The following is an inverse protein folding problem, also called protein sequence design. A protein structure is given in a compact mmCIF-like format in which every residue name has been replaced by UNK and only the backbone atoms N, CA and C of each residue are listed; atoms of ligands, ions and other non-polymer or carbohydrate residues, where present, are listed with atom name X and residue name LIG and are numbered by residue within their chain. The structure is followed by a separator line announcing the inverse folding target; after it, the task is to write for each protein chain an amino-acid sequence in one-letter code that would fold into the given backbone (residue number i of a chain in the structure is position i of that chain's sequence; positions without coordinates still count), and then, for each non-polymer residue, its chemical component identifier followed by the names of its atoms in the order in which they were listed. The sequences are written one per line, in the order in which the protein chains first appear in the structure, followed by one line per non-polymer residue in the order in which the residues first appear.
data_IF_488107293566
#
_entry.id   IF_488107293566
#
_cell.length_a   1.000
_cell.length_b   1.000
_cell.length_c   1.000
_cell.angle_alpha   90.00
_cell.angle_beta   90.00
_cell.angle_gamma   90.00
#
_symmetry.space_group_name_H-M   'P 1'
#
loop_
_entity.id
_entity.type
_entity.pdbx_description
1 polymer ?
#
# COMPACT_ATOMS: atom_id res chain seq x y z
N UNK A 1 -16.82 0.44 -9.05
CA UNK A 1 -15.82 0.02 -7.92
C UNK A 1 -15.02 -0.30 -7.86
N UNK A 2 -13.67 -0.22 -7.45
CA UNK A 2 -12.63 -1.19 -7.14
C UNK A 2 -12.78 -1.86 -5.75
N UNK A 3 -12.52 -3.20 -5.89
CA UNK A 3 -12.50 -4.09 -5.10
C UNK A 3 -11.23 -4.99 -5.08
N UNK A 4 -10.92 -5.63 -4.24
CA UNK A 4 -9.69 -6.85 -3.81
C UNK A 4 -10.42 -8.10 -4.12
N UNK A 5 -10.09 -8.88 -4.35
CA UNK A 5 -10.81 -10.32 -4.71
C UNK A 5 -10.00 -11.41 -4.75
N UNK A 6 -9.69 -12.47 -3.51
CA UNK A 6 -8.39 -12.90 -3.93
C UNK A 6 -7.08 -12.15 -3.65
N UNK A 7 -6.23 -12.66 -4.62
CA UNK A 7 -4.94 -11.96 -5.31
C UNK A 7 -5.45 -10.78 -6.06
N UNK A 8 -6.57 -10.52 -6.53
CA UNK A 8 -6.88 -9.29 -7.65
C UNK A 8 -7.39 -8.33 -7.37
N UNK A 9 -7.21 -7.23 -7.71
CA UNK A 9 -7.70 -5.70 -7.66
C UNK A 9 -8.82 -5.92 -8.70
N UNK A 10 -10.23 -5.43 -8.90
CA UNK A 10 -10.86 -5.34 -9.76
C UNK A 10 -12.00 -4.61 -9.71
N UNK A 11 -12.56 -3.90 -11.52
CA UNK A 11 -13.10 -3.00 -11.22
C UNK A 11 -14.34 -2.96 -11.23
N UNK A 12 -15.38 -2.88 -10.48
CA UNK A 12 -16.91 -3.27 -10.96
C UNK A 12 -17.71 -1.59 -11.44
N UNK A 13 -18.60 -2.26 -12.45
CA UNK A 13 -19.74 -1.07 -12.97
C UNK A 13 -21.30 -0.19 -12.53
N UNK A 14 -21.33 -1.29 -11.15
CA UNK A 14 -22.16 -1.36 -10.43
C UNK A 14 -22.36 -0.95 -8.90
N UNK A 15 -22.89 0.63 -8.78
CA UNK A 15 -22.43 1.22 -7.06
C UNK A 15 -23.76 0.24 -6.12
N UNK A 16 -24.58 -0.24 -6.54
CA UNK A 16 -25.65 -0.90 -5.98
C UNK A 16 -25.45 -2.57 -5.41
N UNK A 17 -24.23 -3.40 -5.93
CA UNK A 17 -24.12 -4.51 -5.53
C UNK A 17 -22.91 -4.88 -3.64
N UNK A 18 -24.09 -4.92 -3.34
CA UNK A 18 -23.19 -5.75 -1.94
C UNK A 18 -23.40 -7.36 -2.33
N UNK A 19 -22.68 -7.82 -3.12
CA UNK A 19 -22.27 -9.11 -3.32
C UNK A 19 -20.46 -9.08 -2.41
N UNK A 20 -21.52 -10.34 -1.47
CA UNK A 20 -20.18 -10.72 -0.77
C UNK A 20 -19.24 -11.21 -1.89
N UNK A 21 -19.58 -11.79 -2.93
CA UNK A 21 -19.01 -12.83 -4.08
C UNK A 21 -18.57 -12.31 -5.35
N UNK A 22 -17.59 -11.89 -5.97
CA UNK A 22 -17.34 -11.55 -7.30
C UNK A 22 -16.71 -13.12 -7.82
N UNK A 23 -17.34 -13.38 -8.90
CA UNK A 23 -17.03 -14.84 -9.80
C UNK A 23 -16.62 -15.61 -8.59
N UNK A 24 -17.48 -15.62 -7.92
CA UNK A 24 -17.65 -17.17 -7.32
C UNK A 24 -16.87 -16.69 -5.98
N UNK A 25 -15.45 -15.68 -5.88
CA UNK A 25 -14.61 -15.11 -4.96
C UNK A 25 -15.31 -14.81 -3.89
N UNK A 26 -14.90 -14.40 -2.32
CA UNK A 26 -15.21 -13.60 -1.48
C UNK A 26 -14.77 -11.92 -1.93
N UNK A 27 -15.01 -10.94 -1.96
CA UNK A 27 -14.45 -9.66 -1.75
C UNK A 27 -14.04 -9.67 -0.01
N UNK A 28 -12.63 -9.25 -0.47
CA UNK A 28 -11.74 -9.04 0.75
C UNK A 28 -11.62 -7.42 1.39
N UNK A 29 -11.63 -6.99 0.27
CA UNK A 29 -11.94 -5.21 0.87
C UNK A 29 -12.79 -4.64 -0.34
N UNK A 30 -13.62 -4.14 -0.05
CA UNK A 30 -14.39 -3.18 -0.93
C UNK A 30 -13.70 -1.11 -0.70
N UNK A 31 -13.38 -0.39 -1.48
CA UNK A 31 -12.99 0.80 -1.06
C UNK A 31 -14.57 1.12 -0.74
N UNK A 32 -14.30 2.43 -0.30
CA UNK A 32 -15.45 3.52 0.52
C UNK A 32 -16.00 3.88 -1.48
N UNK A 33 -16.58 4.71 -1.58
CA UNK A 33 -17.31 5.27 -2.34
C UNK A 33 -16.68 6.99 -2.56
N UNK A 34 -16.34 7.49 -3.34
CA UNK A 34 -15.26 8.76 -3.60
C UNK A 34 -14.04 8.85 -3.05
N UNK A 35 -13.34 9.74 -2.66
CA UNK A 35 -11.75 9.84 -2.55
C UNK A 35 -10.97 8.40 -2.40
N UNK A 36 -11.29 7.66 -1.56
CA UNK A 36 -11.06 5.67 -1.54
C UNK A 36 -10.95 5.49 -2.76
N UNK A 37 -12.15 5.28 -3.69
CA UNK A 37 -12.35 4.99 -4.84
C UNK A 37 -11.18 5.48 -5.92
N UNK A 38 -11.43 6.86 -5.98
CA UNK A 38 -10.49 7.47 -6.94
C UNK A 38 -9.22 7.38 -6.76
N UNK A 39 -8.98 7.30 -5.68
CA UNK A 39 -7.36 7.04 -4.94
C UNK A 39 -6.87 5.89 -5.32
N UNK A 40 -7.76 4.50 -5.71
CA UNK A 40 -7.30 2.89 -5.99
C UNK A 40 -7.25 2.75 -7.38
N UNK A 41 -8.60 4.02 -7.86
CA UNK A 41 -8.69 4.09 -9.63
C UNK A 41 -7.78 4.55 -10.20
N UNK A 42 -7.14 5.53 -9.71
CA UNK A 42 -5.75 6.32 -10.34
C UNK A 42 -4.56 5.39 -11.07
N UNK A 43 -4.68 5.89 -12.19
CA UNK A 43 -3.55 5.11 -13.01
C UNK A 43 -2.21 6.25 -12.68
N UNK A 44 -2.39 7.21 -11.99
CA UNK A 44 -1.22 8.44 -12.52
C UNK A 44 -0.07 7.67 -11.21
N UNK A 45 1.11 8.37 -12.12
CA UNK A 45 2.33 8.09 -11.22
C UNK A 45 2.26 8.70 -9.82
N UNK A 46 2.10 9.98 -9.72
CA UNK A 46 1.79 10.69 -8.13
C UNK A 46 0.71 10.82 -8.09
N UNK A 47 -0.16 10.42 -6.72
CA UNK A 47 -1.10 10.28 -6.37
C UNK A 47 -1.23 11.00 -4.86
N UNK A 48 -1.92 11.99 -4.75
CA UNK A 48 -1.80 12.60 -3.04
C UNK A 48 -3.51 12.11 -2.78
N UNK A 49 -3.21 11.59 -1.53
CA UNK A 49 -4.61 11.08 -1.35
C UNK A 49 -4.44 12.09 0.27
N UNK A 50 -5.40 13.07 0.21
CA UNK A 50 -5.68 13.80 1.47
C UNK A 50 -6.98 13.69 1.89
N UNK A 51 -7.64 14.39 3.32
CA UNK A 51 -8.65 14.20 3.73
C UNK A 51 -8.19 14.06 5.33
N UNK A 52 -9.58 14.40 6.33
CA UNK A 52 -9.55 14.15 7.77
C UNK A 52 -9.43 12.50 8.01
N UNK A 53 -8.85 12.40 8.81
CA UNK A 53 -8.70 11.30 9.97
C UNK A 53 -10.33 9.85 10.07
N UNK A 54 -9.97 9.09 9.58
CA UNK A 54 -11.16 8.05 9.52
C UNK A 54 -11.33 8.03 8.00
N UNK A 55 -11.21 8.67 6.98
CA UNK A 55 -11.83 8.77 5.57
C UNK A 55 -11.06 7.46 4.89
N UNK A 56 -10.58 6.66 5.70
CA UNK A 56 -10.23 5.55 5.15
C UNK A 56 -8.89 4.95 3.92
N UNK A 57 -7.93 6.19 4.50
CA UNK A 57 -6.95 6.30 3.82
C UNK A 57 -5.71 5.60 4.45
N UNK A 58 -5.86 4.79 5.38
CA UNK A 58 -4.89 3.57 5.47
C UNK A 58 -4.98 2.56 5.32
N UNK A 59 -6.51 1.77 5.02
CA UNK A 59 -6.56 1.20 4.21
C UNK A 59 -6.22 1.06 1.93
N UNK A 60 -6.40 1.99 2.18
CA UNK A 60 -6.19 2.40 0.98
C UNK A 60 -4.74 2.55 0.40
N UNK A 61 -4.03 2.75 1.32
CA UNK A 61 -2.72 2.99 1.19
C UNK A 61 -1.94 1.52 1.40
N UNK A 62 -2.40 0.40 2.36
CA UNK A 62 -2.59 -1.12 2.32
C UNK A 62 -2.89 -1.68 1.08
N UNK A 63 -3.79 -1.62 0.72
CA UNK A 63 -4.69 -2.05 -0.49
C UNK A 63 -3.70 -2.46 -1.79
N UNK A 64 -3.41 -0.56 -1.98
CA UNK A 64 -3.05 -0.32 -3.37
C UNK A 64 -1.65 -1.37 -3.82
N UNK A 65 -0.70 -1.46 -2.95
CA UNK A 65 0.31 -1.95 -3.79
C UNK A 65 0.50 -3.75 -3.79
N UNK A 66 -0.69 -3.86 -2.92
CA UNK A 66 -1.23 -6.04 -3.32
C UNK A 66 -1.51 -5.57 -5.27
N UNK A 67 -1.69 -5.00 -6.08
CA UNK A 67 -2.12 -5.13 -7.18
C UNK A 67 -0.66 -5.63 -7.86
N UNK A 68 0.27 -5.52 -7.53
CA UNK A 68 1.22 -5.96 -8.04
C UNK A 68 2.40 -6.98 -7.45
N UNK A 69 1.62 -7.72 -6.04
CA UNK A 69 2.27 -8.56 -5.26
C UNK A 69 2.46 -10.22 -6.03
N UNK A 70 1.45 -10.25 -7.02
CA UNK A 70 1.59 -11.67 -7.86
C UNK A 70 3.20 -11.56 -8.69
N UNK A 71 3.68 -10.33 -9.01
CA UNK A 71 4.84 -10.53 -9.25
C UNK A 71 6.32 -10.33 -9.00
N UNK A 72 7.35 -11.26 -9.08
CA UNK A 72 8.58 -11.77 -7.99
C UNK A 72 9.01 -10.15 -7.98
N UNK A 73 9.33 -9.21 -9.07
CA UNK A 73 10.14 -8.50 -9.09
C UNK A 73 9.67 -7.21 -8.28
N UNK A 74 8.55 -7.53 -7.84
CA UNK A 74 8.11 -5.89 -7.03
C UNK A 74 8.21 -5.87 -5.51
N UNK A 75 9.04 -4.75 -5.36
CA UNK A 75 9.54 -4.24 -4.35
C UNK A 75 9.28 -3.06 -3.60
N UNK A 76 7.90 -2.80 -2.72
CA UNK A 76 7.00 -2.14 -2.18
C UNK A 76 7.57 -1.21 -0.74
N UNK A 77 7.20 -0.05 -0.24
CA UNK A 77 7.82 0.94 0.50
C UNK A 77 6.82 1.43 1.03
N UNK A 78 6.60 1.04 2.33
CA UNK A 78 5.15 1.94 3.06
C UNK A 78 6.22 2.43 4.63
N UNK A 79 5.74 3.97 4.33
CA UNK A 79 6.38 4.81 5.29
C UNK A 79 5.47 5.56 6.12
N UNK A 80 5.90 5.26 7.93
CA UNK A 80 4.39 5.94 8.46
C UNK A 80 6.12 6.87 9.28
N UNK A 81 5.64 8.20 9.79
CA UNK A 81 6.69 8.81 10.54
C UNK A 81 7.31 8.33 12.03
N UNK A 82 5.85 7.75 13.09
CA UNK A 82 6.60 7.06 14.23
C UNK A 82 6.38 5.92 13.91
N UNK A 83 7.04 4.85 14.92
CA UNK A 83 6.95 3.76 15.26
C UNK A 83 5.84 3.17 15.83
N UNK A 84 5.00 4.05 16.41
CA UNK A 84 3.67 3.59 16.88
C UNK A 84 2.48 3.48 15.86
N UNK A 85 2.30 4.36 15.09
CA UNK A 85 1.68 4.69 13.82
C UNK A 85 2.19 3.83 12.78
N UNK A 86 2.86 3.11 12.83
CA UNK A 86 3.80 1.69 12.02
C UNK A 86 3.08 0.52 12.32
N UNK A 87 2.97 0.42 14.15
CA UNK A 87 2.44 -0.74 14.20
C UNK A 87 1.10 -1.01 14.54
N UNK A 88 0.32 0.16 14.22
CA UNK A 88 -1.15 0.42 13.84
C UNK A 88 -1.09 -0.67 12.50
N UNK A 89 -0.23 -0.03 11.32
CA UNK A 89 -0.29 -0.12 9.88
C UNK A 89 -0.19 -1.48 10.15
N UNK A 90 0.99 -2.24 10.34
CA UNK A 90 1.30 -3.11 10.34
C UNK A 90 -0.03 -4.41 11.23
N UNK A 91 -0.79 -4.10 12.68
CA UNK A 91 -1.74 -4.69 12.47
C UNK A 91 -3.28 -4.97 11.65
N UNK A 92 -3.09 -3.69 11.09
CA UNK A 92 -4.31 -3.41 9.61
C UNK A 92 -4.00 -5.18 8.58
N UNK A 93 -2.80 -4.70 8.24
CA UNK A 93 -2.20 -5.17 7.26
C UNK A 93 -2.18 -6.87 7.37
N UNK A 94 -1.92 -7.54 9.16
CA UNK A 94 -2.34 -8.81 9.33
C UNK A 94 -3.91 -9.49 8.85
N UNK A 95 -4.56 -8.36 8.76
CA UNK A 95 -5.63 -8.97 8.83
C UNK A 95 -6.61 -8.99 7.13
N UNK A 96 -5.36 -8.02 6.69
CA UNK A 96 -6.03 -7.79 5.25
C UNK A 96 -5.09 -8.74 4.34
N UNK A 97 -4.11 -8.93 4.56
CA UNK A 97 -3.02 -9.51 3.31
C UNK A 97 -2.94 -11.18 3.53
N UNK A 98 -3.19 -11.86 4.40
CA UNK A 98 -2.95 -13.15 4.60
C UNK A 98 -4.14 -13.71 3.90
N UNK A 99 -5.09 -12.66 3.63
CA UNK A 99 -6.48 -13.05 3.06
C UNK A 99 -6.39 -12.88 1.57
N UNK A 100 -5.99 -11.69 1.40
CA UNK A 100 -5.43 -11.37 -0.04
C UNK A 100 -4.70 -12.29 -0.62
N UNK A 101 -3.74 -12.79 0.05
CA UNK A 101 -2.96 -13.55 -0.81
C UNK A 101 -2.31 -14.79 0.44
N UNK A 102 -3.09 -15.95 0.60
CA UNK A 102 -2.71 -17.01 1.27
C UNK A 102 -1.24 -17.60 1.29
N UNK A 103 -0.70 -17.69 1.89
CA UNK A 103 0.71 -17.94 2.05
C UNK A 103 1.82 -16.14 2.20
N UNK A 104 1.37 -15.08 2.22
CA UNK A 104 1.81 -14.16 2.89
C UNK A 104 2.40 -14.15 4.37
N UNK A 105 3.88 -13.87 4.16
CA UNK A 105 3.98 -14.08 5.70
C UNK A 105 4.68 -12.42 6.24
N UNK A 106 4.81 -12.17 7.24
CA UNK A 106 5.52 -10.59 7.82
C UNK A 106 6.62 -11.70 8.56
N UNK A 107 7.46 -10.89 8.14
CA UNK A 107 9.12 -11.05 9.02
C UNK A 107 9.18 -10.12 9.96
N UNK A 108 9.22 -10.32 11.25
CA UNK A 108 9.00 -9.01 12.07
C UNK A 108 10.98 -8.32 12.30
N UNK A 109 11.98 -9.58 11.94
CA UNK A 109 12.88 -9.19 12.25
C UNK A 109 13.39 -7.94 11.53
N UNK A 110 13.14 -8.00 10.12
CA UNK A 110 12.77 -6.76 8.75
C UNK A 110 12.01 -6.25 8.96
N UNK A 111 10.59 -6.54 9.26
CA UNK A 111 9.55 -5.31 9.38
C UNK A 111 9.23 -5.52 7.65
N UNK A 112 8.74 -6.51 7.46
CA UNK A 112 8.74 -6.66 5.79
C UNK A 112 7.87 -8.05 5.34
N UNK A 113 6.92 -7.60 4.37
CA UNK A 113 5.97 -8.57 3.60
C UNK A 113 6.52 -9.45 3.11
N UNK A 114 6.42 -11.00 3.10
CA UNK A 114 6.65 -11.82 1.77
C UNK A 114 5.82 -12.14 1.21
N UNK A 115 5.45 -12.47 -0.19
CA UNK A 115 4.51 -12.99 -0.92
C UNK A 115 4.67 -14.02 -1.93
N UNK A 116 3.66 -14.88 -1.68
CA UNK A 116 4.35 -16.42 -2.81
C UNK A 116 5.34 -16.24 -3.78
N UNK A 117 4.56 -15.00 -4.71
CA UNK A 117 5.35 -14.93 -5.47
C UNK A 117 6.92 -14.49 -5.49
N UNK A 118 7.37 -13.80 -4.65
CA UNK A 118 8.50 -13.35 -4.30
C UNK A 118 8.48 -12.04 -3.59
N UNK A 119 7.52 -11.25 -4.21
CA UNK A 119 6.94 -9.97 -3.81
C UNK A 119 7.30 -9.38 -2.21
N UNK A 120 7.89 -8.30 -2.33
CA UNK A 120 8.11 -8.01 -0.97
C UNK A 120 7.45 -6.36 -0.50
N UNK A 121 7.01 -5.88 1.01
CA UNK A 121 6.57 -4.63 1.11
C UNK A 121 6.91 -4.21 2.16
N UNK A 122 8.33 -3.76 2.53
CA UNK A 122 9.10 -3.27 3.52
C UNK A 122 7.85 -2.37 4.03
N UNK A 123 8.10 -2.27 5.52
CA UNK A 123 7.24 -1.11 6.44
C UNK A 123 7.82 -0.77 7.55
N UNK A 124 8.26 1.03 7.34
CA UNK A 124 9.26 1.40 8.17
C UNK A 124 8.58 3.12 8.38
N UNK A 125 9.42 3.17 8.99
CA UNK A 125 8.73 4.34 9.87
C UNK A 125 10.12 5.84 9.52
N UNK A 126 9.51 6.64 9.71
CA UNK A 126 10.54 8.16 9.17
C UNK A 126 10.72 9.14 10.32
N UNK A 127 10.95 9.13 11.10
CA UNK A 127 11.01 10.63 12.35
C UNK A 127 11.03 11.66 11.28
N UNK A 128 12.78 11.65 11.29
CA UNK A 128 13.51 12.76 10.76
C UNK A 128 13.94 12.87 9.24
N UNK A 129 13.46 14.05 8.70
CA UNK A 129 13.73 13.85 7.04
C UNK A 129 15.38 13.47 6.80
N UNK A 130 16.37 13.33 7.47
CA UNK A 130 18.06 13.78 7.27
C UNK A 130 17.62 12.06 7.05
N UNK A 131 16.95 11.52 7.97
CA UNK A 131 17.20 9.69 8.18
C UNK A 131 16.55 8.59 6.62
N UNK A 132 16.74 9.79 5.67
CA UNK A 132 15.75 9.44 4.32
C UNK A 132 16.78 8.39 3.36
N UNK A 133 18.11 8.86 4.27
CA UNK A 133 19.25 8.73 3.42
C UNK A 133 19.92 7.04 3.68
N UNK A 134 19.01 6.61 4.52
CA UNK A 134 18.96 4.87 4.79
C UNK A 134 18.60 4.32 3.77
N UNK A 135 17.65 4.83 2.99
CA UNK A 135 17.29 3.83 1.94
C UNK A 135 18.28 4.29 0.34
N UNK A 136 19.31 4.98 0.33
CA UNK A 136 20.32 5.16 -0.45
C UNK A 136 20.41 4.02 -1.13
N UNK A 137 20.65 3.38 -2.35
CA UNK A 137 21.30 2.13 -3.17
C UNK A 137 19.98 1.57 -3.03
N UNK A 138 18.94 1.29 -2.51
CA UNK A 138 17.99 0.90 -2.70
C UNK A 138 17.02 1.30 -3.94
N UNK A 139 15.72 0.33 -4.45
CA UNK A 139 15.07 0.55 -5.41
C UNK A 139 13.64 -0.35 -5.27
N UNK A 140 12.68 0.80 -5.39
CA UNK A 140 11.29 0.68 -5.32
C UNK A 140 10.70 0.26 -6.75
N UNK A 141 9.55 -0.54 -7.09
CA UNK A 141 8.58 0.15 -7.81
C UNK A 141 7.30 0.37 -7.10
N UNK A 142 7.34 0.47 -5.84
CA UNK A 142 5.85 1.19 -5.27
C UNK A 142 6.30 2.15 -4.02
N UNK A 143 5.82 3.43 -3.84
CA UNK A 143 6.20 3.88 -2.52
C UNK A 143 5.17 4.44 -2.18
N UNK A 144 4.35 4.17 -0.35
CA UNK A 144 3.45 4.84 0.08
C UNK A 144 4.18 5.56 1.29
N UNK A 145 3.73 6.95 1.57
CA UNK A 145 4.13 7.56 2.46
C UNK A 145 2.47 8.31 3.30
N UNK A 146 2.53 7.60 4.35
CA UNK A 146 1.17 7.92 5.31
C UNK A 146 1.29 9.09 5.87
N UNK A 147 0.25 10.20 5.70
CA UNK A 147 0.85 11.40 6.56
C UNK A 147 1.87 12.50 6.01
N UNK A 148 2.30 12.31 4.53
CA UNK A 148 3.42 13.29 4.15
C UNK A 148 3.40 14.62 4.47
N UNK A 149 1.87 15.53 5.07
CA UNK A 149 1.82 16.73 5.33
C UNK A 149 2.97 16.79 6.55
N UNK A 150 2.98 15.86 7.22
CA UNK A 150 3.94 16.16 8.53
C UNK A 150 5.17 15.85 8.69
N UNK A 151 5.52 15.78 6.91
CA UNK A 151 6.96 15.82 7.36
C UNK A 151 7.03 18.10 6.90
N UNK A 152 8.24 18.79 7.38
CA UNK A 152 8.74 19.71 7.22
C UNK A 152 8.82 20.34 5.74
N UNK A 153 9.07 19.54 4.81
CA UNK A 153 9.60 20.10 3.79
C UNK A 153 9.19 18.86 2.93
N UNK A 154 9.18 19.03 1.19
CA UNK A 154 8.99 17.98 0.53
C UNK A 154 10.21 17.10 0.29
N UNK A 155 11.60 17.57 1.11
CA UNK A 155 12.48 16.68 0.89
C UNK A 155 12.57 14.98 0.42
N UNK A 156 11.62 14.65 2.25
CA UNK A 156 11.87 13.02 1.60
C UNK A 156 10.91 13.01 0.57
N UNK A 157 9.97 13.12 0.21
CA UNK A 157 8.83 13.09 -1.19
C UNK A 157 10.14 13.15 -2.55
N UNK A 158 11.13 13.77 -2.42
CA UNK A 158 11.93 14.27 -3.42
C UNK A 158 12.64 13.17 -3.92
N UNK A 159 13.34 12.54 -2.59
CA UNK A 159 14.76 12.07 -2.21
C UNK A 159 13.80 10.34 -2.44
N UNK A 160 12.74 9.89 -2.21
CA UNK A 160 12.74 8.97 -2.04
C UNK A 160 11.43 8.77 -3.54
N UNK A 161 11.57 10.08 -4.59
CA UNK A 161 10.71 9.68 -6.02
C UNK A 161 12.48 9.39 -6.81
N UNK A 162 13.67 9.54 -6.23
CA UNK A 162 14.97 9.07 -7.50
C UNK A 162 14.67 7.76 -6.89
N UNK A 163 14.32 7.22 -5.57
CA UNK A 163 14.29 5.17 -5.50
C UNK A 163 13.29 4.57 -6.42
N UNK A 164 12.22 5.37 -6.51
CA UNK A 164 11.21 4.57 -7.41
C UNK A 164 12.00 4.04 -8.69
N UNK A 165 11.40 3.08 -9.46
CA UNK A 165 12.33 2.21 -10.73
C UNK A 165 10.80 1.75 -10.68
N UNK A 166 10.60 1.44 -12.42
CA UNK A 166 9.29 1.24 -12.49
C UNK A 166 10.07 0.36 -13.94
N UNK A 167 10.61 -0.86 -13.37
CA UNK A 167 11.01 -2.02 -14.34
C UNK A 167 10.23 -3.16 -14.07
N UNK A 168 9.66 -3.51 -15.55
CA UNK A 168 9.04 -4.52 -15.78
C UNK A 168 7.62 -5.17 -14.79
N UNK A 169 6.65 -4.35 -14.75
CA UNK A 169 5.39 -4.62 -13.17
C UNK A 169 4.49 -4.49 -14.62
#
# INVERSE_FOLDING_TARGET
HNCLVGSEMCIRDSPNAVEQLVDGREIIFQPNEGPQEEFLSSSERDVLYGGSAGGGKSFALLADPLRYCHNSNHRGLLLRRTLDELTELIDKSRQLYPKAFPGAKFRESKSTWHFPSGATIWFTYLDKDKDVTRFQGQAFNWIGIDEITQYPSPYVWDYLRSRLRTTDL
#
